data_IF_262883622489
#
_entry.id   IF_262883622489
#
_cell.length_a   1.000
_cell.length_b   1.000
_cell.length_c   1.000
_cell.angle_alpha   90.00
_cell.angle_beta   90.00
_cell.angle_gamma   90.00
#
_symmetry.space_group_name_H-M   'P 1'
#
loop_
_entity.id
_entity.type
_entity.pdbx_description
1 polymer ?
#
# COMPACT_ATOMS: atom_id res chain seq x y z
N UNK A 1 14.69 1.79 -11.36
CA UNK A 1 14.78 2.78 -10.13
C UNK A 1 13.41 2.75 -9.53
N UNK A 2 12.09 2.86 -10.46
CA UNK A 2 10.61 2.82 -9.56
C UNK A 2 10.91 1.64 -8.48
N UNK A 3 10.90 0.37 -9.27
CA UNK A 3 10.03 -0.45 -8.81
C UNK A 3 11.17 -1.20 -7.57
N UNK A 4 12.36 -0.50 -7.32
CA UNK A 4 13.41 -0.85 -6.20
C UNK A 4 13.15 0.36 -4.92
N UNK A 5 12.18 1.52 -5.78
CA UNK A 5 11.92 2.79 -4.51
C UNK A 5 10.05 1.64 -3.76
N UNK A 6 9.66 1.16 -4.91
CA UNK A 6 8.27 0.57 -4.05
C UNK A 6 8.91 -0.64 -3.50
N UNK A 7 10.15 -1.42 -3.69
CA UNK A 7 9.93 -2.48 -3.31
C UNK A 7 10.56 -2.01 -1.59
N UNK A 8 11.48 -1.16 -1.77
CA UNK A 8 11.61 -0.49 -0.04
C UNK A 8 11.07 0.23 0.71
N UNK A 9 9.70 0.99 0.00
CA UNK A 9 8.90 0.59 0.79
C UNK A 9 7.53 0.39 1.01
N UNK A 10 7.58 -1.19 0.63
CA UNK A 10 6.85 -2.19 1.43
C UNK A 10 7.44 -2.88 3.45
N UNK A 11 8.77 -2.65 3.40
CA UNK A 11 8.22 -3.34 4.79
C UNK A 11 8.22 -1.67 5.90
N UNK A 12 8.15 -0.35 5.17
CA UNK A 12 8.11 0.60 5.59
C UNK A 12 6.65 0.78 6.04
N UNK A 13 5.84 0.79 5.22
CA UNK A 13 4.67 0.60 4.86
C UNK A 13 3.79 -0.36 5.96
N UNK A 14 4.66 -1.76 5.59
CA UNK A 14 4.08 -3.04 6.27
C UNK A 14 4.15 -2.58 8.40
N UNK A 15 5.56 -2.02 8.71
CA UNK A 15 5.80 -1.45 10.13
C UNK A 15 4.71 -0.25 10.01
N UNK A 16 4.29 0.54 9.42
CA UNK A 16 3.34 1.51 9.77
C UNK A 16 2.01 0.85 9.85
N UNK A 17 1.79 0.12 9.20
CA UNK A 17 0.25 -0.65 9.44
C UNK A 17 0.11 -1.67 10.79
N UNK A 18 1.22 -1.94 10.75
CA UNK A 18 1.48 -3.31 12.04
C UNK A 18 1.55 -2.06 13.64
N UNK A 19 2.32 -0.72 13.23
CA UNK A 19 2.12 0.02 14.72
C UNK A 19 0.43 0.27 14.55
N UNK A 20 -0.22 1.00 13.45
CA UNK A 20 -1.55 1.55 13.36
C UNK A 20 -2.60 0.88 14.44
N UNK A 21 -2.35 -0.96 14.13
CA UNK A 21 -3.30 -1.53 14.61
C UNK A 21 -2.81 -2.47 16.13
N UNK A 22 -1.95 -1.93 16.51
CA UNK A 22 -1.37 -2.40 18.04
C UNK A 22 -1.61 -1.02 19.43
N UNK A 23 -2.73 -1.42 19.49
CA UNK A 23 -3.24 -0.53 20.61
C UNK A 23 -2.32 0.52 21.57
N UNK A 24 -1.31 -0.42 21.86
CA UNK A 24 -0.10 0.00 22.82
C UNK A 24 0.17 1.42 22.23
N UNK A 25 0.69 1.08 21.19
CA UNK A 25 1.48 1.77 20.02
C UNK A 25 0.68 2.92 20.08
N UNK A 26 -0.78 2.76 19.21
CA UNK A 26 -1.81 3.72 19.03
C UNK A 26 -2.06 4.54 19.81
N UNK A 27 -2.34 4.38 21.56
CA UNK A 27 -2.33 4.96 22.36
C UNK A 27 -1.06 6.00 22.61
N UNK A 28 0.53 5.74 22.47
CA UNK A 28 1.45 6.39 23.04
C UNK A 28 1.71 7.81 22.13
N UNK A 29 1.70 8.46 22.95
CA UNK A 29 2.12 10.11 22.54
C UNK A 29 2.93 10.70 21.34
N UNK A 30 4.01 9.14 21.08
CA UNK A 30 4.82 9.13 20.41
C UNK A 30 3.92 9.13 18.68
N UNK A 31 2.85 8.16 18.70
CA UNK A 31 2.66 7.69 17.27
C UNK A 31 1.91 9.20 16.63
N UNK A 32 1.50 9.94 16.75
CA UNK A 32 1.32 11.12 15.42
C UNK A 32 2.61 11.31 15.11
N UNK A 33 3.24 12.19 15.76
CA UNK A 33 4.21 12.70 15.22
C UNK A 33 5.15 11.73 14.45
N UNK A 34 5.63 10.27 14.81
CA UNK A 34 6.24 9.34 14.17
C UNK A 34 5.55 8.53 12.95
N UNK A 35 4.21 8.38 12.70
CA UNK A 35 3.09 8.13 11.86
C UNK A 35 3.38 9.23 10.88
N UNK A 36 3.09 10.56 11.56
CA UNK A 36 3.09 11.89 10.09
C UNK A 36 4.58 11.76 9.47
N UNK A 37 5.65 11.74 10.35
CA UNK A 37 6.89 11.55 9.83
C UNK A 37 6.95 10.17 8.77
N UNK A 38 6.43 8.79 8.68
CA UNK A 38 6.48 8.17 7.89
C UNK A 38 5.97 8.50 6.88
N UNK A 39 4.69 8.69 7.19
CA UNK A 39 3.77 9.40 5.80
C UNK A 39 4.48 10.39 4.93
N UNK A 40 5.14 11.52 5.62
CA UNK A 40 5.91 12.46 4.76
C UNK A 40 7.09 11.83 3.91
N UNK A 41 7.42 10.89 4.63
CA UNK A 41 8.58 9.92 3.88
C UNK A 41 8.37 9.28 2.72
N UNK A 42 7.22 7.88 2.94
CA UNK A 42 6.84 7.61 1.70
C UNK A 42 6.08 8.54 0.78
N UNK A 43 5.42 9.43 1.01
CA UNK A 43 5.15 10.41 -0.50
C UNK A 43 6.28 11.31 -0.94
N UNK A 44 7.61 11.34 -0.39
CA UNK A 44 8.63 11.88 -1.01
C UNK A 44 9.01 10.62 -1.92
N UNK A 45 9.29 9.63 -1.20
CA UNK A 45 9.79 8.43 -2.16
C UNK A 45 9.06 8.10 -3.40
N UNK A 46 7.21 8.16 -3.18
CA UNK A 46 6.44 8.05 -4.10
C UNK A 46 6.67 9.03 -5.81
N UNK A 47 7.09 10.68 -4.78
CA UNK A 47 7.16 11.71 -6.09
C UNK A 47 8.44 11.33 -6.65
N UNK A 48 9.78 11.31 -5.89
CA UNK A 48 10.82 10.94 -6.47
C UNK A 48 10.70 9.36 -7.40
N UNK A 49 10.09 8.23 -7.05
CA UNK A 49 9.85 7.38 -8.33
C UNK A 49 9.31 8.07 -9.67
N UNK A 50 8.31 8.84 -9.33
CA UNK A 50 7.42 9.66 -10.85
C UNK A 50 8.65 9.96 -11.79
N UNK A 51 9.80 10.68 -11.26
CA UNK A 51 10.37 11.40 -11.38
C UNK A 51 11.52 10.45 -12.55
N UNK A 52 11.44 9.29 -12.36
CA UNK A 52 11.97 8.13 -13.25
C UNK A 52 11.13 8.01 -14.26
N UNK A 53 9.89 8.14 -14.01
CA UNK A 53 9.00 7.84 -15.27
C UNK A 53 8.29 8.51 -16.59
N UNK A 54 8.72 8.25 -17.36
CA UNK A 54 8.75 9.31 -18.68
C UNK A 54 7.54 8.67 -19.36
N UNK A 55 6.62 7.56 -19.27
CA UNK A 55 5.57 7.33 -20.21
C UNK A 55 4.03 7.38 -18.98
N UNK A 56 3.28 8.31 -19.55
CA UNK A 56 2.44 8.38 -18.62
C UNK A 56 1.81 7.13 -18.68
N UNK A 57 1.33 6.62 -19.01
CA UNK A 57 0.80 4.69 -18.85
C UNK A 57 1.53 4.13 -18.32
N UNK A 58 3.29 4.52 -18.04
CA UNK A 58 3.82 3.68 -16.75
C UNK A 58 3.65 4.54 -15.90
N UNK A 59 3.28 5.11 -15.33
CA UNK A 59 2.89 6.24 -14.53
C UNK A 59 1.68 5.62 -13.58
N UNK A 60 0.64 5.18 -14.41
CA UNK A 60 -1.13 4.78 -14.04
C UNK A 60 -0.58 3.37 -13.73
N UNK A 61 -0.11 2.44 -14.68
CA UNK A 61 -0.12 1.42 -13.88
C UNK A 61 1.32 1.22 -12.70
N UNK A 62 2.10 2.21 -12.60
CA UNK A 62 2.52 2.33 -10.83
C UNK A 62 1.89 2.64 -10.03
N UNK A 63 1.21 3.48 -10.13
CA UNK A 63 -0.07 4.26 -9.58
C UNK A 63 -0.97 2.92 -8.99
N UNK A 64 -1.04 2.51 -9.40
CA UNK A 64 -1.96 1.09 -9.74
C UNK A 64 -1.46 -0.19 -8.66
N UNK A 65 -0.42 -0.38 -9.02
CA UNK A 65 0.35 -1.59 -8.18
C UNK A 65 0.94 -1.27 -6.62
N UNK A 66 1.32 0.31 -6.78
CA UNK A 66 1.58 0.77 -5.24
C UNK A 66 0.33 0.96 -4.59
N UNK A 67 -0.83 1.42 -5.10
CA UNK A 67 -2.15 0.86 -4.66
C UNK A 67 -2.53 -0.63 -4.27
N UNK A 68 -2.58 -1.65 -4.83
CA UNK A 68 -3.10 -2.70 -4.82
C UNK A 68 -1.86 -3.05 -3.62
N UNK A 69 -0.79 -2.88 -3.62
CA UNK A 69 0.42 -3.41 -2.66
C UNK A 69 -0.04 -2.74 -0.98
N UNK A 70 -0.82 -1.55 -1.01
CA UNK A 70 -0.84 -0.86 -0.26
C UNK A 70 -1.89 -1.63 0.59
N UNK A 71 -2.59 -1.62 -0.40
CA UNK A 71 -4.43 -2.35 0.36
C UNK A 71 -4.05 -3.76 0.52
N UNK A 72 -2.90 -4.52 -0.07
CA UNK A 72 -2.97 -5.97 0.33
C UNK A 72 -2.11 -5.80 1.58
N UNK A 73 -1.26 -4.92 2.08
CA UNK A 73 -0.41 -5.00 3.53
C UNK A 73 -1.62 -4.10 4.58
N UNK A 74 -2.57 -3.70 4.01
CA UNK A 74 -3.88 -3.11 4.72
C UNK A 74 -4.35 -4.19 5.53
N UNK A 75 -4.67 -5.06 4.65
CA UNK A 75 -5.57 -6.02 5.12
C UNK A 75 -5.16 -7.43 5.67
N UNK A 76 -3.92 -7.91 4.93
CA UNK A 76 -3.07 -8.95 5.45
C UNK A 76 -2.73 -9.13 6.76
N UNK A 77 -1.90 -7.77 7.04
CA UNK A 77 -1.41 -7.43 8.71
C UNK A 77 -2.58 -7.78 9.40
N UNK A 78 -3.37 -6.86 9.46
CA UNK A 78 -4.67 -7.07 10.86
C UNK A 78 -5.24 -8.74 10.90
N UNK A 79 -5.53 -9.10 9.46
CA UNK A 79 -5.56 -10.59 9.38
C UNK A 79 -4.45 -11.73 9.65
N UNK A 80 -3.00 -11.91 9.93
CA UNK A 80 -2.31 -12.49 9.74
C UNK A 80 -2.08 -12.26 11.92
N UNK A 81 -1.78 -11.23 12.10
CA UNK A 81 -0.77 -10.68 13.33
C UNK A 81 -2.13 -10.56 14.50
N UNK A 82 -3.70 -10.02 13.96
CA UNK A 82 -4.23 -9.19 14.88
C UNK A 82 -5.83 -10.32 14.78
N UNK A 83 -5.15 -11.17 14.44
CA UNK A 83 -7.27 -12.35 13.92
C UNK A 83 -8.54 -11.12 13.61
N UNK A 84 -7.83 -10.78 12.85
CA UNK A 84 -9.40 -10.24 12.72
C UNK A 84 -10.21 -10.99 11.65
N UNK A 85 -11.36 -11.15 12.00
CA UNK A 85 -12.51 -12.12 10.85
C UNK A 85 -12.90 -10.87 9.77
N UNK A 86 -12.67 -11.48 8.65
CA UNK A 86 -13.51 -10.72 7.38
C UNK A 86 -14.90 -11.49 7.33
N UNK A 87 -16.06 -10.50 6.52
CA UNK A 87 -16.73 -11.52 6.56
C UNK A 87 -16.86 -11.98 5.01
N UNK A 88 -17.91 -12.62 4.18
CA UNK A 88 -17.68 -12.78 2.71
C UNK A 88 -17.81 -11.94 1.90
N UNK A 89 -18.33 -10.61 2.43
CA UNK A 89 -18.53 -9.12 1.61
C UNK A 89 -17.49 -9.02 1.25
N UNK A 90 -16.81 -8.83 2.67
CA UNK A 90 -15.26 -8.13 2.38
C UNK A 90 -14.29 -8.99 1.32
N UNK A 91 -14.23 -10.06 1.55
CA UNK A 91 -13.82 -10.94 0.53
C UNK A 91 -13.93 -10.64 -0.72
N UNK A 92 -15.49 -10.78 -0.94
CA UNK A 92 -15.69 -10.77 -2.10
C UNK A 92 -15.39 -9.00 -2.99
N UNK A 93 -15.49 -8.59 -2.19
CA UNK A 93 -14.87 -6.96 -2.79
C UNK A 93 -12.96 -7.14 -3.47
N UNK A 94 -12.44 -7.39 -2.17
CA UNK A 94 -11.09 -7.67 -2.26
C UNK A 94 -10.50 -8.40 -3.46
N UNK A 95 -11.35 -9.65 -3.95
CA UNK A 95 -11.67 -10.56 -5.25
C UNK A 95 -12.29 -9.80 -6.56
N UNK A 96 -12.83 -8.51 -6.29
CA UNK A 96 -13.12 -8.01 -7.67
C UNK A 96 -12.44 -6.61 -7.80
N UNK A 97 -11.19 -6.38 -6.39
CA UNK A 97 -10.44 -5.87 -6.88
C UNK A 97 -8.84 -6.15 -7.53
N UNK A 98 -8.79 -6.86 -7.31
CA UNK A 98 -7.79 -8.01 -8.33
C UNK A 98 -8.13 -8.21 -9.75
N UNK A 99 -9.51 -8.73 -9.84
CA UNK A 99 -10.22 -8.77 -11.36
C UNK A 99 -10.05 -7.20 -12.07
N UNK A 100 -10.51 -6.42 -10.85
CA UNK A 100 -10.02 -5.33 -11.77
C UNK A 100 -8.76 -4.76 -12.26
N UNK A 101 -8.07 -5.39 -11.21
CA UNK A 101 -6.74 -4.54 -11.47
C UNK A 101 -5.92 -5.69 -13.11
N UNK A 102 -6.37 -6.50 -12.72
CA UNK A 102 -5.97 -7.58 -14.39
C UNK A 102 -6.79 -7.22 -15.43
N UNK A 103 -8.12 -6.39 -15.39
CA UNK A 103 -8.61 -5.65 -16.35
C UNK A 103 -7.50 -4.29 -17.19
N UNK A 104 -8.03 -3.77 -16.36
CA UNK A 104 -6.44 -2.51 -16.38
C UNK A 104 -5.69 -2.58 -17.14
N UNK A 105 -4.82 -3.88 -16.42
CA UNK A 105 -3.23 -4.46 -16.84
C UNK A 105 -3.30 -4.41 -18.50
N UNK A 106 -4.53 -5.23 -18.55
CA UNK A 106 -4.58 -5.90 -20.05
C UNK A 106 -5.13 -5.30 -21.25
N UNK A 107 -5.83 -3.69 -20.33
CA UNK A 107 -6.25 -3.08 -21.31
C UNK A 107 -4.79 -1.86 -22.00
N UNK A 108 -3.90 -1.66 -20.85
CA UNK A 108 -3.21 -0.61 -20.85
C UNK A 108 -1.82 -1.27 -21.42
N UNK A 109 -1.60 -2.45 -21.56
CA UNK A 109 -0.66 -3.21 -22.58
C UNK A 109 -0.81 -3.64 -23.74
N UNK A 110 -1.93 -3.48 -24.26
CA UNK A 110 -2.02 -4.26 -25.67
C UNK A 110 -1.31 -2.81 -26.71
#
# INVERSE_FOLDING_TARGET
MEWIILIITMPIYFFQTYVGYTDVYRRSNWFLPVMVSIGLFLSCMWFSSMKYIDDKNRILFYCICWDCMMMMISYFVPIIFFDLNLNKMTIFGFVLMFISLAIIKSNMFK
#
